data_IF_174293627020
#
_entry.id   IF_174293627020
#
_cell.length_a   1.000
_cell.length_b   1.000
_cell.length_c   1.000
_cell.angle_alpha   90.00
_cell.angle_beta   90.00
_cell.angle_gamma   90.00
#
_symmetry.space_group_name_H-M   'P 1'
#
loop_
_entity.id
_entity.type
_entity.pdbx_description
1 polymer ?
#
# COMPACT_ATOMS: atom_id res chain seq x y z
N UNK A 1 19.91 36.90 -30.44
CA UNK A 1 20.24 36.21 -29.56
C UNK A 1 19.03 35.91 -28.72
N UNK A 2 17.56 36.89 -28.01
CA UNK A 2 17.04 35.76 -26.88
C UNK A 2 15.28 35.39 -27.34
N UNK A 3 16.22 35.35 -29.12
CA UNK A 3 14.47 34.11 -29.30
C UNK A 3 14.49 32.82 -29.16
N UNK A 4 16.10 32.66 -29.50
CA UNK A 4 16.45 30.86 -29.51
C UNK A 4 16.49 30.39 -28.18
N UNK A 5 16.08 31.18 -27.15
CA UNK A 5 16.17 30.86 -25.58
C UNK A 5 14.82 30.22 -25.29
N UNK A 6 13.81 31.32 -25.87
CA UNK A 6 12.38 30.92 -25.54
C UNK A 6 11.75 29.80 -26.20
N UNK A 7 12.06 29.35 -27.48
CA UNK A 7 11.73 27.98 -27.77
C UNK A 7 12.53 26.72 -27.65
N UNK A 8 13.96 26.96 -26.87
CA UNK A 8 13.99 25.46 -26.04
C UNK A 8 13.45 25.61 -24.96
N UNK A 9 12.90 26.48 -23.90
CA UNK A 9 12.37 26.70 -22.97
C UNK A 9 10.90 26.13 -22.86
N UNK A 10 10.23 26.78 -23.86
CA UNK A 10 9.00 26.65 -24.23
C UNK A 10 8.88 24.24 -24.48
N UNK A 11 10.17 24.28 -25.12
CA UNK A 11 10.33 22.95 -25.53
C UNK A 11 10.05 21.94 -24.27
N UNK A 12 11.20 22.04 -23.66
CA UNK A 12 11.66 21.67 -22.19
C UNK A 12 10.05 21.43 -21.72
N UNK A 13 9.07 22.74 -21.07
CA UNK A 13 8.42 22.56 -20.45
C UNK A 13 7.20 21.76 -21.14
N UNK A 14 6.83 21.87 -22.54
CA UNK A 14 5.90 20.83 -23.29
C UNK A 14 6.35 19.35 -22.41
N UNK A 15 7.74 19.33 -22.75
CA UNK A 15 7.96 18.04 -22.13
C UNK A 15 8.18 17.50 -21.17
N UNK A 16 8.03 18.22 -20.04
CA UNK A 16 7.89 18.32 -18.34
C UNK A 16 6.64 18.14 -18.25
N UNK A 17 5.76 18.38 -19.04
CA UNK A 17 4.14 18.55 -18.83
C UNK A 17 3.27 17.01 -19.49
N UNK A 18 4.48 16.77 -20.22
CA UNK A 18 4.11 15.42 -20.66
C UNK A 18 4.48 14.14 -19.96
N UNK A 19 5.73 13.94 -19.53
CA UNK A 19 5.98 13.28 -18.12
C UNK A 19 5.14 13.28 -17.28
N UNK A 20 5.05 14.07 -16.63
CA UNK A 20 4.03 14.50 -15.60
C UNK A 20 2.80 13.55 -15.63
N UNK A 21 1.75 13.69 -16.84
CA UNK A 21 1.10 13.19 -17.13
C UNK A 21 1.34 11.21 -17.41
N UNK A 22 2.34 10.93 -17.86
CA UNK A 22 2.85 9.64 -18.00
C UNK A 22 2.88 8.70 -16.19
N UNK A 23 3.40 10.09 -15.06
CA UNK A 23 3.40 9.66 -14.20
C UNK A 23 2.29 9.79 -13.02
N UNK A 24 0.96 9.90 -13.70
CA UNK A 24 -0.25 9.80 -13.02
C UNK A 24 -0.52 8.61 -12.76
N UNK A 25 -1.02 8.25 -11.45
CA UNK A 25 -1.74 6.94 -10.99
C UNK A 25 -2.88 6.85 -11.51
N UNK A 26 -3.62 5.52 -11.59
CA UNK A 26 -4.87 5.48 -11.82
C UNK A 26 -5.82 4.88 -10.36
N UNK A 27 -5.46 6.62 -9.23
CA UNK A 27 -5.77 6.35 -7.70
C UNK A 27 -7.68 6.18 -7.42
N UNK A 28 -8.26 6.91 -8.72
CA UNK A 28 -8.90 7.21 -8.66
C UNK A 28 -10.24 6.33 -9.61
N UNK A 29 -9.95 5.25 -10.01
CA UNK A 29 -10.31 4.43 -10.79
C UNK A 29 -10.94 3.50 -9.89
N UNK A 30 -10.52 3.38 -8.54
CA UNK A 30 -11.31 2.33 -7.34
C UNK A 30 -12.58 2.42 -6.97
N UNK A 31 -13.03 1.42 -6.38
CA UNK A 31 -14.24 1.47 -5.10
C UNK A 31 -14.14 1.82 -4.65
N UNK A 32 -15.06 2.58 -3.83
CA UNK A 32 -15.43 3.63 -2.22
C UNK A 32 -14.65 2.54 -1.36
N UNK A 33 -13.74 2.42 -0.50
CA UNK A 33 -13.24 1.99 1.04
C UNK A 33 -14.31 1.01 1.29
N UNK A 34 -15.48 1.37 1.52
CA UNK A 34 -16.87 0.68 2.19
C UNK A 34 -17.15 -0.38 1.02
N UNK A 35 -17.04 0.04 -0.40
CA UNK A 35 -17.39 -0.85 -1.41
C UNK A 35 -16.15 -2.21 -1.33
N UNK A 36 -15.59 -2.15 -1.05
CA UNK A 36 -14.47 -3.16 -1.09
C UNK A 36 -14.93 -4.49 -0.40
N UNK A 37 -15.63 -4.70 0.66
CA UNK A 37 -15.99 -5.88 1.31
C UNK A 37 -16.90 -6.95 0.90
N UNK A 38 -17.21 -6.35 -0.19
CA UNK A 38 -18.34 -7.45 -1.49
C UNK A 38 -16.79 -7.82 -2.57
N UNK A 39 -16.18 -7.83 -3.02
CA UNK A 39 -14.98 -8.22 -3.18
C UNK A 39 -14.07 -8.82 -2.30
N UNK A 40 -13.80 -8.90 -1.47
CA UNK A 40 -13.10 -9.84 -0.53
C UNK A 40 -13.73 -10.66 -0.20
N UNK A 41 -13.25 -11.77 -0.77
CA UNK A 41 -13.67 -13.25 -0.47
C UNK A 41 -13.18 -13.70 0.80
N UNK A 42 -13.32 -15.08 1.76
CA UNK A 42 -13.12 -14.83 3.30
C UNK A 42 -11.45 -15.67 3.18
N UNK A 43 -11.17 -16.62 1.56
CA UNK A 43 -9.95 -17.16 1.51
C UNK A 43 -8.78 -16.29 1.23
N UNK A 44 -9.26 -14.65 0.41
CA UNK A 44 -8.19 -13.57 0.77
C UNK A 44 -7.95 -13.15 2.08
N UNK A 45 -8.45 -13.61 3.06
CA UNK A 45 -7.49 -13.18 4.84
C UNK A 45 -6.25 -13.45 5.05
N UNK A 46 -5.99 -12.42 5.41
CA UNK A 46 -4.52 -12.48 5.60
C UNK A 46 -4.06 -14.49 6.14
N UNK A 47 -4.92 -14.42 7.31
CA UNK A 47 -4.65 -15.56 7.62
C UNK A 47 -6.35 -16.42 7.39
N UNK A 48 -6.03 -17.68 7.26
CA UNK A 48 -7.06 -18.85 6.71
C UNK A 48 -7.13 -19.63 7.88
N UNK A 49 -7.00 -19.47 8.26
CA UNK A 49 -7.23 -20.00 9.97
C UNK A 49 -7.27 -19.62 11.16
N UNK A 50 -8.19 -18.36 11.38
CA UNK A 50 -8.37 -17.09 12.30
C UNK A 50 -8.52 -18.04 13.96
N UNK A 51 -8.82 -19.16 14.15
CA UNK A 51 -9.15 -20.01 15.31
C UNK A 51 -7.89 -20.66 15.67
N UNK A 52 -6.70 -21.22 14.46
CA UNK A 52 -5.90 -22.06 15.23
C UNK A 52 -4.79 -21.10 15.01
N UNK A 53 -4.86 -20.11 14.48
CA UNK A 53 -4.01 -18.59 14.79
C UNK A 53 -3.46 -18.47 16.25
N UNK A 54 -5.14 -18.02 16.78
CA UNK A 54 -5.12 -17.73 18.07
C UNK A 54 -4.99 -18.38 18.88
N UNK A 55 -5.16 -19.72 19.06
CA UNK A 55 -4.95 -20.67 19.82
C UNK A 55 -3.10 -21.06 19.91
N UNK A 56 -2.02 -20.94 18.65
CA UNK A 56 -1.12 -20.66 18.60
C UNK A 56 -0.39 -19.53 19.43
N UNK A 57 -0.79 -18.39 19.15
CA UNK A 57 -0.68 -17.14 19.51
C UNK A 57 -0.82 -17.35 21.33
N UNK A 58 -2.63 -17.58 21.38
CA UNK A 58 -2.50 -18.04 23.08
C UNK A 58 -1.58 -19.06 23.73
N UNK A 59 -1.05 -19.80 23.14
CA UNK A 59 0.19 -20.55 23.72
C UNK A 59 1.46 -19.92 23.92
N UNK A 60 1.55 -19.41 22.52
CA UNK A 60 3.06 -18.44 22.44
C UNK A 60 3.46 -17.62 23.25
N UNK A 61 2.58 -16.50 23.57
CA UNK A 61 1.87 -15.71 24.54
C UNK A 61 2.30 -16.17 25.93
N UNK A 62 1.60 -17.63 26.42
CA UNK A 62 1.83 -18.12 27.67
C UNK A 62 3.55 -18.51 27.84
N UNK A 63 3.65 -18.57 26.88
CA UNK A 63 5.51 -19.53 26.78
C UNK A 63 6.51 -18.46 26.71
N UNK A 64 6.11 -17.02 26.05
CA UNK A 64 7.43 -16.82 25.47
C UNK A 64 7.09 -14.95 25.53
N UNK A 65 6.27 -14.78 26.43
CA UNK A 65 5.61 -12.92 26.61
C UNK A 65 6.45 -11.83 26.55
N UNK A 66 8.12 -12.39 26.73
CA UNK A 66 8.79 -11.43 26.88
C UNK A 66 9.87 -10.97 25.97
N UNK A 67 9.73 -11.96 24.49
CA UNK A 67 10.47 -11.41 23.56
C UNK A 67 9.97 -10.48 22.48
N UNK A 68 8.21 -10.42 23.10
CA UNK A 68 7.85 -9.19 21.68
C UNK A 68 6.30 -10.72 21.21
N UNK A 69 5.41 -9.96 20.87
CA UNK A 69 4.52 -10.19 20.28
C UNK A 69 4.09 -10.21 18.59
N UNK A 70 3.26 -11.05 18.01
CA UNK A 70 3.22 -10.59 16.49
C UNK A 70 1.91 -9.46 16.77
N UNK A 71 2.06 -8.49 16.32
CA UNK A 71 1.20 -7.77 15.83
C UNK A 71 0.17 -7.95 15.07
N UNK A 72 -0.90 -7.73 15.47
CA UNK A 72 -2.68 -8.50 14.56
C UNK A 72 -2.64 -7.60 13.44
N UNK A 73 -2.44 -6.72 12.74
CA UNK A 73 -2.54 -5.57 11.85
C UNK A 73 -2.26 -5.84 10.52
N UNK A 74 -2.39 -6.57 9.50
CA UNK A 74 -1.24 -7.00 8.20
C UNK A 74 -1.17 -5.66 7.78
N UNK A 75 0.40 -5.27 7.56
CA UNK A 75 0.47 -3.84 6.76
C UNK A 75 1.79 -3.07 7.99
N UNK A 76 2.47 -3.81 8.96
CA UNK A 76 3.79 -2.93 10.01
C UNK A 76 4.66 -3.28 9.62
N UNK A 77 5.66 -2.14 9.40
CA UNK A 77 7.08 -2.63 9.99
C UNK A 77 7.48 -3.42 10.81
N UNK A 78 7.35 -4.60 10.99
CA UNK A 78 7.63 -5.27 12.64
C UNK A 78 8.68 -5.30 13.61
N UNK A 79 8.86 -3.72 13.74
CA UNK A 79 9.83 -3.55 14.54
C UNK A 79 9.91 -3.48 15.87
N UNK A 80 10.04 -3.78 17.03
CA UNK A 80 10.45 -3.58 18.39
C UNK A 80 11.18 -2.48 18.44
#
# INVERSE_FOLDING_TARGET
MIHGDYSRHTGKILLAGLLSILLSGCSSLGVKPWERGTLARPEMALDSQPVASAMDDHIYFSKEASSGGRSFGGGGCGCN
#
